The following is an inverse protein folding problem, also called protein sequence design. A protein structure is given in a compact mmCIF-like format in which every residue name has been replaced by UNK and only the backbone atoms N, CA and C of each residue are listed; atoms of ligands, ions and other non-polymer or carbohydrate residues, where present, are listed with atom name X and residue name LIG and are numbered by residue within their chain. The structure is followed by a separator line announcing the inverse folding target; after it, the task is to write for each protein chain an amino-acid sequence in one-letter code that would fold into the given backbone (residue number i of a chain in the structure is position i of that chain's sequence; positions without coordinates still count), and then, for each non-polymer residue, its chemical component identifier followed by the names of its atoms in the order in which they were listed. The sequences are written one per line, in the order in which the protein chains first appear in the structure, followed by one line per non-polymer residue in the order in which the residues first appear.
data_IF_802455138073
#
_entry.id   IF_802455138073
#
_cell.length_a   1.000
_cell.length_b   1.000
_cell.length_c   1.000
_cell.angle_alpha   90.00
_cell.angle_beta   90.00
_cell.angle_gamma   90.00
#
_symmetry.space_group_name_H-M   'P 1'
#
loop_
_entity.id
_entity.type
_entity.pdbx_description
1 polymer ?
#
# COMPACT_ATOMS: atom_id res chain seq x y z
N UNK A 1 -12.28 26.42 -4.21
CA UNK A 1 -12.93 24.91 -3.69
C UNK A 1 -12.15 23.67 -4.42
N UNK A 2 -11.20 22.64 -3.47
CA UNK A 2 -10.49 21.91 -3.90
C UNK A 2 -11.23 20.59 -3.29
N UNK A 3 -11.64 19.55 -4.02
CA UNK A 3 -12.40 18.92 -3.51
C UNK A 3 -11.54 16.89 -3.65
N UNK A 4 -11.22 16.59 -2.90
CA UNK A 4 -10.15 15.43 -3.15
C UNK A 4 -11.04 14.24 -2.27
N UNK A 5 -11.47 13.38 -3.60
CA UNK A 5 -12.65 12.17 -3.39
C UNK A 5 -11.79 10.81 -3.35
N UNK A 6 -11.76 10.01 -2.36
CA UNK A 6 -11.63 8.63 -3.09
C UNK A 6 -12.88 8.18 -4.09
N UNK A 7 -12.08 8.08 -5.19
CA UNK A 7 -13.03 7.54 -6.87
C UNK A 7 -12.39 6.17 -7.01
N UNK A 8 -13.26 5.22 -7.55
CA UNK A 8 -12.90 4.50 -8.44
C UNK A 8 -12.31 4.03 -9.22
N UNK A 9 -11.79 5.15 -9.72
CA UNK A 9 -10.62 5.37 -10.69
C UNK A 9 -9.12 5.00 -9.47
N UNK A 10 -9.18 5.61 -8.47
CA UNK A 10 -7.96 5.15 -7.69
C UNK A 10 -8.04 3.76 -7.48
N UNK A 11 -9.18 2.62 -6.80
CA UNK A 11 -9.61 1.54 -6.62
C UNK A 11 -8.68 0.73 -7.95
N UNK A 12 -9.31 1.03 -9.08
CA UNK A 12 -8.56 0.45 -10.31
C UNK A 12 -7.07 1.01 -10.53
N UNK A 13 -6.95 2.05 -10.45
CA UNK A 13 -5.02 2.01 -9.83
C UNK A 13 -4.37 0.87 -8.97
N UNK A 14 -4.82 0.81 -7.96
CA UNK A 14 -4.28 -0.21 -7.37
C UNK A 14 -4.43 -1.36 -7.55
N UNK A 15 -5.84 -2.29 -8.22
CA UNK A 15 -5.90 -3.33 -8.50
C UNK A 15 -4.74 -3.51 -9.70
N UNK A 16 -4.69 -2.65 -10.80
CA UNK A 16 -4.20 -2.62 -11.59
C UNK A 16 -2.35 -3.08 -11.48
N UNK A 17 -2.07 -2.60 -10.39
CA UNK A 17 -0.56 -1.98 -9.36
C UNK A 17 -0.88 -3.58 -8.81
N UNK A 18 -1.66 -3.95 -8.13
CA UNK A 18 -1.46 -5.77 -7.74
C UNK A 18 -1.26 -6.85 -8.81
N UNK A 19 -1.87 -6.50 -10.06
CA UNK A 19 -1.70 -7.59 -11.09
C UNK A 19 -0.59 -7.89 -10.94
N UNK A 20 -0.23 -6.58 -11.68
CA UNK A 20 1.44 -6.13 -12.24
C UNK A 20 2.56 -7.01 -11.27
N UNK A 21 2.00 -6.43 -10.07
CA UNK A 21 2.99 -7.37 -8.76
C UNK A 21 3.31 -8.32 -8.52
N UNK A 22 1.96 -9.16 -8.94
CA UNK A 22 1.50 -10.51 -8.93
C UNK A 22 2.36 -11.18 -10.26
N UNK A 23 2.29 -10.92 -11.45
CA UNK A 23 3.07 -11.07 -12.33
C UNK A 23 4.14 -11.10 -12.22
N UNK A 24 4.78 -9.47 -11.44
CA UNK A 24 6.54 -9.89 -11.83
C UNK A 24 7.00 -11.10 -10.68
N UNK A 25 6.31 -11.02 -9.24
CA UNK A 25 6.69 -12.37 -8.71
C UNK A 25 6.47 -13.92 -9.45
N UNK A 26 5.76 -14.06 -10.37
CA UNK A 26 5.54 -15.27 -10.92
C UNK A 26 6.92 -15.38 -11.73
N UNK A 27 7.03 -14.11 -12.47
CA UNK A 27 8.55 -14.37 -13.63
C UNK A 27 9.79 -14.28 -12.94
N UNK A 28 9.73 -13.65 -11.99
CA UNK A 28 11.05 -13.90 -11.00
C UNK A 28 11.07 -15.12 -10.35
N UNK A 29 10.23 -16.06 -9.99
CA UNK A 29 10.43 -17.34 -9.38
C UNK A 29 10.67 -18.11 -10.44
N UNK A 30 10.06 -18.12 -11.99
CA UNK A 30 10.34 -19.07 -13.13
C UNK A 30 12.05 -18.64 -13.60
N UNK A 31 12.11 -17.28 -13.66
CA UNK A 31 13.44 -17.04 -13.90
C UNK A 31 14.63 -17.23 -12.83
N UNK A 32 14.53 -17.69 -11.67
CA UNK A 32 14.99 -17.93 -10.30
C UNK A 32 15.18 -19.71 -10.62
N UNK A 33 14.11 -20.53 -10.77
CA UNK A 33 14.45 -21.73 -11.09
C UNK A 33 15.16 -21.87 -12.63
N UNK A 34 15.20 -21.30 -13.62
CA UNK A 34 15.52 -21.32 -14.39
C UNK A 34 17.01 -21.30 -14.16
N UNK A 35 17.56 -20.05 -13.74
CA UNK A 35 19.43 -20.27 -13.55
C UNK A 35 19.67 -21.05 -12.54
N UNK A 36 18.59 -21.49 -11.62
CA UNK A 36 19.31 -22.83 -10.76
C UNK A 36 19.64 -24.04 -12.11
N UNK A 37 18.72 -24.35 -12.81
CA UNK A 37 18.79 -25.17 -13.58
C UNK A 37 20.32 -25.41 -14.40
N UNK A 38 20.29 -24.29 -14.88
CA UNK A 38 21.42 -23.82 -16.05
C UNK A 38 23.15 -23.97 -15.08
N UNK A 39 22.78 -23.63 -13.99
CA UNK A 39 23.90 -23.69 -12.70
C UNK A 39 24.45 -24.65 -12.36
N UNK A 40 23.39 -25.78 -12.35
CA UNK A 40 23.57 -27.13 -12.34
C UNK A 40 24.30 -27.55 -13.44
N UNK A 41 23.69 -27.41 -14.93
CA UNK A 41 23.96 -27.95 -16.03
C UNK A 41 25.74 -27.68 -16.58
N UNK A 42 25.91 -26.42 -16.04
CA UNK A 42 27.45 -25.79 -16.01
C UNK A 42 28.22 -26.13 -15.05
N UNK A 43 28.14 -26.98 -14.01
CA UNK A 43 29.49 -26.83 -13.61
C UNK A 43 29.96 -28.74 -14.09
N UNK A 44 31.55 -28.33 -13.68
CA UNK A 44 32.28 -28.84 -14.16
C UNK A 44 32.97 -30.40 -13.11
N UNK A 45 33.60 -31.32 -13.59
CA UNK A 45 33.50 -32.63 -12.53
C UNK A 45 34.74 -32.56 -11.55
N UNK A 46 35.38 -31.61 -11.35
CA UNK A 46 36.63 -31.70 -10.21
C UNK A 46 36.03 -30.92 -9.08
N UNK A 47 35.27 -29.68 -8.72
CA UNK A 47 34.44 -29.80 -7.37
C UNK A 47 32.97 -29.65 -7.56
N UNK A 48 32.35 -30.63 -8.78
CA UNK A 48 30.80 -29.92 -8.71
C UNK A 48 29.92 -30.32 -7.70
N UNK A 49 30.52 -30.44 -6.61
CA UNK A 49 28.82 -30.91 -5.64
C UNK A 49 29.30 -29.37 -4.67
N UNK A 50 30.52 -28.72 -4.74
CA UNK A 50 30.92 -27.73 -3.75
C UNK A 50 29.78 -26.21 -4.60
N UNK A 51 30.77 -26.24 -5.81
CA UNK A 51 29.85 -24.98 -6.72
C UNK A 51 28.42 -25.38 -6.54
N UNK A 52 28.13 -26.08 -7.09
CA UNK A 52 26.38 -26.66 -7.05
C UNK A 52 25.98 -25.92 -5.73
N UNK A 53 26.05 -26.50 -4.76
CA UNK A 53 25.89 -26.02 -3.26
C UNK A 53 26.13 -24.63 -3.13
N UNK A 54 26.59 -24.24 -3.40
CA UNK A 54 27.06 -22.50 -3.15
C UNK A 54 26.41 -21.71 -4.05
N UNK A 55 26.07 -21.75 -5.28
CA UNK A 55 25.38 -21.67 -6.33
C UNK A 55 24.00 -21.71 -6.04
N UNK A 56 23.59 -22.82 -5.53
CA UNK A 56 21.75 -22.99 -5.42
C UNK A 56 21.51 -22.19 -4.04
N UNK A 57 22.28 -22.42 -2.72
CA UNK A 57 22.20 -21.28 -1.94
C UNK A 57 21.84 -19.80 -1.80
N UNK A 58 23.18 -19.17 -2.87
CA UNK A 58 23.02 -17.90 -3.38
C UNK A 58 22.09 -17.01 -4.11
N UNK A 59 21.57 -18.48 -5.20
CA UNK A 59 19.87 -18.34 -5.94
C UNK A 59 18.75 -18.38 -5.25
N UNK A 60 18.67 -19.63 -4.29
CA UNK A 60 17.24 -19.77 -3.42
C UNK A 60 17.28 -18.61 -3.01
N UNK A 61 18.43 -18.28 -1.89
CA UNK A 61 18.30 -16.94 -0.79
C UNK A 61 18.61 -15.74 -1.30
N UNK A 62 18.51 -15.52 -2.41
CA UNK A 62 18.65 -14.21 -3.03
C UNK A 62 17.30 -14.15 -4.00
N UNK A 63 16.81 -15.36 -4.28
CA UNK A 63 15.31 -14.98 -5.25
C UNK A 63 14.60 -15.31 -3.89
N UNK A 64 14.38 -16.11 -3.00
CA UNK A 64 13.57 -16.23 -2.03
C UNK A 64 13.71 -14.91 -1.09
N UNK A 65 14.27 -14.24 -0.75
CA UNK A 65 14.42 -12.64 -0.33
C UNK A 65 13.80 -11.72 -1.02
N UNK A 66 13.92 -11.77 -2.86
CA UNK A 66 12.96 -10.63 -3.57
C UNK A 66 11.86 -11.48 -3.68
N UNK A 67 11.30 -12.29 -3.93
CA UNK A 67 9.78 -12.69 -3.43
C UNK A 67 9.08 -12.55 -2.44
N UNK A 68 9.74 -13.03 -1.22
CA UNK A 68 9.15 -12.15 0.13
C UNK A 68 9.16 -10.98 0.29
N UNK A 69 10.36 -10.49 -0.51
CA UNK A 69 9.91 -8.91 -0.25
C UNK A 69 8.45 -7.83 -0.88
N UNK A 70 8.62 -8.85 -2.21
CA UNK A 70 7.62 -8.49 -3.12
C UNK A 70 6.16 -8.88 -2.99
N UNK A 71 5.86 -10.30 -1.97
CA UNK A 71 5.09 -11.11 -1.21
C UNK A 71 4.35 -9.77 -0.33
N UNK A 72 5.28 -9.03 0.39
CA UNK A 72 4.84 -7.97 1.24
C UNK A 72 4.21 -6.95 1.02
N UNK A 73 4.81 -6.42 -0.17
CA UNK A 73 4.20 -5.56 -1.13
C UNK A 73 2.72 -6.09 -1.50
N UNK A 74 2.62 -7.12 -2.07
CA UNK A 74 1.22 -7.10 -2.32
C UNK A 74 0.61 -7.56 -0.95
N UNK A 75 0.37 -7.99 -0.51
CA UNK A 75 0.02 -8.31 1.09
C UNK A 75 -0.46 -6.53 1.39
N UNK A 76 0.11 -5.79 1.60
CA UNK A 76 -0.42 -4.36 1.53
C UNK A 76 -1.38 -3.63 0.95
N UNK A 77 -0.81 -4.14 -0.41
CA UNK A 77 -1.68 -3.76 -1.44
C UNK A 77 -3.02 -4.11 -1.63
N UNK A 78 -3.49 -5.70 -1.26
CA UNK A 78 -4.17 -6.22 -1.32
C UNK A 78 -5.57 -5.66 0.12
N UNK A 79 -5.01 -5.58 1.22
CA UNK A 79 -5.24 -4.55 2.12
C UNK A 79 -6.01 -3.59 1.74
N UNK A 80 -5.31 -2.59 1.16
CA UNK A 80 -5.65 -0.95 0.22
C UNK A 80 -6.96 -1.44 -0.42
N UNK A 81 -6.79 -2.39 -1.37
CA UNK A 81 -8.27 -3.00 -2.43
C UNK A 81 -9.27 -3.32 -1.04
N UNK A 82 -9.20 -3.50 -0.47
CA UNK A 82 -10.16 -4.43 0.27
C UNK A 82 -10.90 -3.33 1.43
N UNK A 83 -9.69 -2.65 1.91
CA UNK A 83 -10.43 -1.46 2.33
C UNK A 83 -11.20 0.13 1.63
N UNK A 84 -11.00 0.44 0.36
CA UNK A 84 -11.65 1.22 -0.68
C UNK A 84 -12.48 0.44 -0.87
N UNK A 85 -12.90 -0.79 -1.17
CA UNK A 85 -13.85 -1.54 -1.45
C UNK A 85 -15.43 -1.76 -0.46
N UNK A 86 -14.92 -1.56 0.71
CA UNK A 86 -15.62 -1.48 1.92
C UNK A 86 -15.68 -0.12 2.36
N UNK A 87 -15.02 0.53 2.14
CA UNK A 87 -15.21 2.17 2.10
C UNK A 87 -16.23 2.91 0.91
N UNK A 88 -16.28 1.92 0.04
CA UNK A 88 -17.45 2.36 -0.90
C UNK A 88 -18.65 1.68 -1.06
N UNK A 89 -18.29 0.46 -0.50
CA UNK A 89 -19.83 0.10 -0.04
C UNK A 89 -20.69 0.56 1.14
N UNK A 90 -20.23 1.24 2.16
CA UNK A 90 -20.94 1.77 3.61
C UNK A 90 -21.49 3.07 3.04
N UNK A 91 -22.29 3.75 3.63
CA UNK A 91 -22.96 4.82 3.39
C UNK A 91 -22.14 5.95 4.60
N UNK A 92 -21.35 7.21 3.59
CA UNK A 92 -20.46 8.00 4.63
C UNK A 92 -21.74 9.01 5.75
N UNK A 93 -20.82 9.14 6.80
CA UNK A 93 -21.58 10.04 7.58
C UNK A 93 -20.74 11.47 7.45
N UNK A 94 -21.56 12.28 7.07
CA UNK A 94 -20.39 14.01 7.18
C UNK A 94 -20.33 14.40 8.71
N UNK A 95 -19.20 15.10 8.81
CA UNK A 95 -18.75 15.34 9.84
C UNK A 95 -18.02 17.16 9.65
N UNK A 96 -18.30 17.71 10.58
CA UNK A 96 -18.16 19.11 9.70
C UNK A 96 -16.98 19.59 11.26
N UNK A 97 -16.04 20.10 11.15
CA UNK A 97 -15.03 21.01 12.06
C UNK A 97 -13.77 21.78 11.21
N UNK A 98 -13.30 22.33 12.04
CA UNK A 98 -11.77 22.79 11.68
C UNK A 98 -10.55 22.25 12.24
N UNK A 99 -9.80 21.67 11.35
CA UNK A 99 -8.94 20.69 11.24
C UNK A 99 -7.79 21.49 12.69
N UNK A 100 -7.12 20.74 13.72
CA UNK A 100 -6.81 20.82 15.02
C UNK A 100 -5.05 20.86 15.08
N UNK A 101 -4.87 19.14 14.24
CA UNK A 101 -3.89 18.88 13.89
C UNK A 101 -3.68 17.75 12.64
N UNK A 102 -2.47 17.74 12.01
CA UNK A 102 -2.68 16.84 10.41
C UNK A 102 -1.57 15.97 11.03
N UNK A 103 -1.27 14.91 11.12
CA UNK A 103 -0.05 13.71 11.54
C UNK A 103 0.00 13.16 9.94
N UNK A 104 1.46 13.40 9.64
CA UNK A 104 1.70 12.36 7.83
C UNK A 104 1.98 11.36 8.02
N UNK A 105 1.74 10.87 7.06
CA UNK A 105 2.47 8.95 7.27
C UNK A 105 2.84 8.11 8.45
N UNK A 106 1.18 8.20 9.02
CA UNK A 106 1.27 7.30 10.41
C UNK A 106 0.71 5.82 9.69
N UNK A 107 1.46 4.88 10.03
CA UNK A 107 0.61 3.86 10.45
C UNK A 107 -0.40 3.36 10.86
N UNK A 108 -2.15 3.16 10.25
CA UNK A 108 -3.27 2.62 11.40
C UNK A 108 -3.58 1.48 11.56
N UNK A 109 -3.36 0.45 10.44
CA UNK A 109 -3.65 -0.82 10.71
C UNK A 109 -2.28 -1.51 8.88
N UNK A 110 -2.04 -2.82 9.64
CA UNK A 110 -1.46 -3.84 8.52
C UNK A 110 -0.63 -3.12 7.26
N UNK A 111 -0.38 -2.66 7.98
CA UNK A 111 0.85 -1.25 6.65
C UNK A 111 0.19 -0.61 5.81
N UNK A 112 -0.61 0.00 6.21
CA UNK A 112 -1.76 0.95 5.50
C UNK A 112 -1.14 2.26 6.19
N UNK A 113 -0.25 3.03 5.36
CA UNK A 113 -0.04 4.49 5.78
C UNK A 113 -0.96 5.67 5.66
N UNK A 114 -1.66 6.21 6.07
CA UNK A 114 -2.42 7.03 6.34
C UNK A 114 -2.27 8.86 7.01
N UNK A 115 -2.75 9.79 6.54
CA UNK A 115 -2.46 10.58 7.18
C UNK A 115 -3.62 11.07 8.56
N UNK A 116 -3.56 11.34 9.78
CA UNK A 116 -4.23 11.32 10.56
C UNK A 116 -4.60 13.00 11.12
N UNK A 117 -6.25 12.86 11.00
CA UNK A 117 -6.84 14.19 11.06
C UNK A 117 -7.40 14.22 12.38
N UNK A 118 -6.83 15.62 13.09
CA UNK A 118 -8.03 15.51 14.25
C UNK A 118 -8.42 17.16 13.94
N UNK A 119 -10.19 17.65 14.74
CA UNK A 119 -11.14 18.52 14.58
C UNK A 119 -10.83 18.77 16.03
N UNK A 120 -11.00 20.26 16.11
CA UNK A 120 -11.27 21.29 17.00
C UNK A 120 -12.22 20.37 17.93
N UNK A 121 -12.54 20.16 19.57
CA UNK A 121 -13.58 19.65 20.00
C UNK A 121 -13.50 18.52 19.65
N UNK A 122 -13.30 17.54 19.22
CA UNK A 122 -13.83 16.26 18.77
C UNK A 122 -12.12 15.52 19.00
N UNK A 123 -12.50 14.46 19.87
CA UNK A 123 -11.06 13.46 20.31
C UNK A 123 -10.70 12.61 19.26
N UNK A 124 -11.79 12.69 18.03
CA UNK A 124 -11.72 11.45 17.14
C UNK A 124 -10.50 11.20 15.93
N UNK A 125 -10.24 10.29 15.92
CA UNK A 125 -8.98 10.31 14.69
C UNK A 125 -9.37 10.06 13.78
N UNK A 126 -9.12 11.27 12.34
CA UNK A 126 -9.59 10.38 11.32
C UNK A 126 -8.67 10.14 9.94
N UNK A 127 -8.91 9.55 9.60
CA UNK A 127 -7.95 9.03 8.89
C UNK A 127 -7.91 8.87 6.82
N UNK A 128 -6.64 9.54 6.81
CA UNK A 128 -7.00 9.84 5.57
C UNK A 128 -5.67 9.14 4.81
N UNK A 129 -6.24 7.96 3.33
CA UNK A 129 -5.42 7.60 2.98
C UNK A 129 -4.74 8.32 1.51
N UNK A 130 -3.81 8.86 1.65
CA UNK A 130 -2.96 9.75 0.69
C UNK A 130 -2.59 10.65 0.72
N UNK A 131 -1.63 11.56 0.63
CA UNK A 131 -1.17 12.71 -0.19
C UNK A 131 -2.25 13.66 0.52
N UNK A 132 -2.72 14.54 1.85
CA UNK A 132 -2.81 15.86 1.46
C UNK A 132 -2.50 17.13 2.25
N UNK A 133 -2.93 17.95 1.67
CA UNK A 133 -2.50 19.55 2.02
C UNK A 133 -3.01 19.97 3.41
N UNK A 134 -3.78 19.43 4.21
CA UNK A 134 -4.45 20.26 4.52
C UNK A 134 -3.75 21.00 6.01
N UNK A 135 -3.63 22.44 6.70
CA UNK A 135 -3.23 23.18 7.37
C UNK A 135 -4.23 23.18 8.77
N UNK A 136 -3.02 23.48 10.00
CA UNK A 136 -4.01 23.66 10.58
C UNK A 136 -5.14 24.76 10.88
N UNK A 137 -6.03 24.75 11.42
CA UNK A 137 -7.33 25.78 10.98
C UNK A 137 -7.84 25.79 10.08
N UNK A 138 -7.77 24.93 9.22
CA UNK A 138 -9.02 24.92 8.01
C UNK A 138 -10.27 24.58 8.46
N UNK A 139 -11.35 25.48 7.75
CA UNK A 139 -12.73 24.57 7.77
C UNK A 139 -12.60 23.51 6.94
N UNK A 140 -12.77 22.89 7.33
CA UNK A 140 -13.08 20.72 6.40
C UNK A 140 -14.56 20.63 6.78
N UNK A 141 -15.29 19.82 5.52
CA UNK A 141 -16.61 19.14 5.82
C UNK A 141 -15.68 17.24 5.08
N UNK A 142 -16.06 16.98 6.11
CA UNK A 142 -15.10 15.67 6.10
C UNK A 142 -16.68 14.49 5.78
N UNK A 143 -16.27 13.75 4.68
CA UNK A 143 -16.76 11.86 4.27
C UNK A 143 -16.46 11.13 5.31
N UNK A 144 -16.74 10.47 5.96
CA UNK A 144 -15.80 9.67 7.21
C UNK A 144 -16.96 8.33 6.94
N UNK A 145 -16.25 6.62 6.48
CA UNK A 145 -16.49 5.87 6.81
C UNK A 145 -15.74 5.13 8.00
N UNK A 146 -16.25 4.49 8.86
CA UNK A 146 -15.42 3.89 9.82
C UNK A 146 -14.28 4.07 10.13
N UNK A 147 -14.65 5.60 10.27
CA UNK A 147 -13.65 6.62 10.96
C UNK A 147 -12.21 7.01 9.66
N UNK A 148 -12.19 6.53 8.84
CA UNK A 148 -11.65 6.83 7.09
C UNK A 148 -12.56 7.61 6.65
N UNK A 149 -11.41 8.55 5.91
CA UNK A 149 -11.79 10.07 5.27
C UNK A 149 -12.28 9.52 3.82
N UNK A 150 -13.28 9.30 3.37
CA UNK A 150 -13.88 9.51 1.98
C UNK A 150 -13.53 10.17 0.80
N UNK A 151 -13.78 11.49 1.43
CA UNK A 151 -14.05 13.03 0.70
C UNK A 151 -13.75 13.86 1.86
N UNK A 152 -12.92 14.85 1.54
CA UNK A 152 -12.65 16.61 2.04
C UNK A 152 -13.23 17.38 1.24
N UNK A 153 -14.20 18.44 1.50
CA UNK A 153 -14.27 19.85 0.89
C UNK A 153 -13.62 20.64 1.60
N UNK A 154 -12.83 21.24 1.59
CA UNK A 154 -12.45 22.54 2.51
C UNK A 154 -13.49 23.66 2.08
N UNK A 155 -14.33 24.08 3.26
CA UNK A 155 -15.06 25.41 3.38
C UNK A 155 -13.36 26.62 3.38
N UNK A 156 -13.59 27.35 1.98
CA UNK A 156 -13.14 28.74 2.55
C UNK A 156 -14.64 29.45 2.90
N UNK A 157 -13.75 30.00 3.87
CA UNK A 157 -14.58 31.73 4.27
C UNK A 157 -14.89 32.16 3.34
N UNK A 158 -15.60 32.90 2.48
CA UNK A 158 -15.79 33.77 2.08
C UNK A 158 -15.87 35.32 2.76
#
# INVERSE_FOLDING_TARGET
MTTTLIDRTKLDAVVRRLKNQIIVIAVVAVVTVAICICLCLAATPQNYVWIIAVNSVLSVGGGWFVIYKLLADVLVLNAHVNLFSRLLAKPSTVVDGMVKSVQKNVTVRKNIVADVLTLVGNSHKYYFVGDYCLSEGTSVVLYVVDGFVCKVEVQNEQ
#
